data_IF_343987561612
#
_entry.id   IF_343987561612
#
_cell.length_a   1.000
_cell.length_b   1.000
_cell.length_c   1.000
_cell.angle_alpha   90.00
_cell.angle_beta   90.00
_cell.angle_gamma   90.00
#
_symmetry.space_group_name_H-M   'P 1'
#
loop_
_entity.id
_entity.type
_entity.pdbx_description
1 polymer ?
#
# COMPACT_ATOMS: atom_id res chain seq x y z
N UNK A 1 33.75 32.66 6.44
CA UNK A 1 33.26 31.50 7.18
C UNK A 1 34.26 30.22 6.33
N UNK A 2 33.78 30.27 5.14
CA UNK A 2 35.33 29.02 4.91
C UNK A 2 36.57 29.83 5.33
N UNK A 3 36.98 30.99 5.32
CA UNK A 3 38.43 30.53 5.51
C UNK A 3 38.84 30.23 7.28
N UNK A 4 37.61 30.94 7.86
CA UNK A 4 37.56 30.34 9.44
C UNK A 4 37.79 28.68 9.91
N UNK A 5 36.87 27.71 8.54
CA UNK A 5 37.06 26.89 9.24
C UNK A 5 37.80 25.86 8.13
N UNK A 6 38.92 26.62 7.58
CA UNK A 6 39.87 26.24 6.54
C UNK A 6 39.56 24.85 6.15
N UNK A 7 38.22 25.02 5.09
CA UNK A 7 37.82 24.23 4.05
C UNK A 7 36.94 25.15 2.33
N UNK A 8 36.99 24.27 1.98
CA UNK A 8 37.44 24.70 0.00
C UNK A 8 35.67 25.50 0.18
N UNK A 9 35.75 26.66 -1.07
CA UNK A 9 34.10 26.91 -0.55
C UNK A 9 33.62 26.02 -1.54
N UNK A 10 34.06 25.26 -2.88
CA UNK A 10 33.28 24.05 -3.05
C UNK A 10 32.55 23.11 -2.28
N UNK A 11 33.78 22.96 -1.44
CA UNK A 11 32.70 21.94 0.13
C UNK A 11 31.93 22.58 1.21
N UNK A 12 32.20 23.71 1.16
CA UNK A 12 31.25 24.76 1.68
C UNK A 12 29.93 24.87 1.34
N UNK A 13 29.90 24.55 -0.57
CA UNK A 13 28.67 24.93 -1.03
C UNK A 13 28.00 23.41 -1.77
N UNK A 14 28.95 22.81 -1.49
CA UNK A 14 27.95 20.88 -1.99
C UNK A 14 27.65 19.99 -0.99
N UNK A 15 27.19 21.23 0.04
CA UNK A 15 26.44 20.51 1.15
C UNK A 15 24.81 19.94 0.37
N UNK A 16 24.92 18.52 -0.18
CA UNK A 16 24.13 17.96 -0.53
C UNK A 16 23.03 18.19 0.35
N UNK A 17 21.91 18.96 0.27
CA UNK A 17 20.86 19.34 1.44
C UNK A 17 19.57 18.33 1.41
N UNK A 18 20.06 17.18 0.49
CA UNK A 18 18.85 15.88 -0.31
C UNK A 18 19.73 14.76 -0.46
N UNK A 19 19.26 13.86 0.70
CA UNK A 19 19.28 12.39 0.05
C UNK A 19 19.60 12.09 -1.00
N UNK A 20 19.92 10.88 -2.01
CA UNK A 20 19.56 9.91 -2.61
C UNK A 20 18.30 9.19 -2.36
N UNK A 21 17.73 8.39 -3.57
CA UNK A 21 16.57 7.50 -3.23
C UNK A 21 16.98 6.31 -2.58
N UNK A 22 18.64 6.23 -3.22
CA UNK A 22 18.99 5.06 -2.66
C UNK A 22 19.33 5.05 -1.07
N UNK A 23 20.11 6.28 -0.48
CA UNK A 23 20.26 6.20 0.70
C UNK A 23 18.64 6.59 1.55
N UNK A 24 17.83 7.43 1.12
CA UNK A 24 16.83 7.05 1.65
C UNK A 24 16.31 5.31 2.16
N UNK A 25 16.09 4.56 0.98
CA UNK A 25 15.84 3.43 1.23
C UNK A 25 16.47 2.65 2.26
N UNK A 26 18.11 3.09 2.00
CA UNK A 26 19.11 2.50 3.27
C UNK A 26 18.72 2.81 4.47
N UNK A 27 18.04 4.01 4.69
CA UNK A 27 17.75 4.88 6.32
C UNK A 27 17.06 3.93 6.63
N UNK A 28 15.80 3.78 5.88
CA UNK A 28 13.83 3.06 5.59
C UNK A 28 14.59 1.65 5.94
N UNK A 29 15.31 0.52 5.41
CA UNK A 29 15.83 -0.74 5.94
C UNK A 29 16.18 -0.59 7.43
N UNK A 30 16.86 0.10 7.78
CA UNK A 30 18.12 0.31 9.07
C UNK A 30 16.81 0.58 10.30
N UNK A 31 15.97 1.31 9.85
CA UNK A 31 15.10 2.04 10.86
C UNK A 31 13.71 0.64 11.34
N UNK A 32 13.81 0.07 9.78
CA UNK A 32 12.65 -1.23 9.66
C UNK A 32 13.43 -2.41 10.33
N UNK A 33 14.81 -2.61 10.42
CA UNK A 33 15.44 -3.86 10.76
C UNK A 33 15.47 -3.33 12.54
N UNK A 34 15.26 -1.89 13.19
CA UNK A 34 15.52 -1.38 14.10
C UNK A 34 14.22 -1.90 15.08
N UNK A 35 13.04 -0.72 14.70
CA UNK A 35 11.92 -1.80 15.25
C UNK A 35 11.43 -3.27 15.11
N UNK A 36 12.22 -3.61 14.26
CA UNK A 36 11.81 -5.32 14.22
C UNK A 36 12.60 -6.02 15.52
N UNK A 37 13.38 -5.88 15.37
CA UNK A 37 14.59 -6.38 16.31
C UNK A 37 14.61 -5.83 18.02
N UNK A 38 15.02 -4.15 18.16
CA UNK A 38 14.61 -3.61 19.45
C UNK A 38 13.39 -2.71 19.95
N UNK A 39 12.46 -3.02 18.61
CA UNK A 39 11.11 -2.67 19.11
C UNK A 39 10.73 -1.39 18.38
N UNK A 40 9.31 -0.86 18.43
CA UNK A 40 9.46 0.72 17.44
C UNK A 40 9.83 1.60 18.50
N UNK A 41 10.15 1.78 19.19
CA UNK A 41 9.95 2.87 19.85
C UNK A 41 11.80 2.77 19.92
N UNK A 42 12.41 2.25 19.83
CA UNK A 42 14.35 2.34 19.27
C UNK A 42 14.34 2.72 17.76
N UNK A 43 13.25 1.98 16.74
CA UNK A 43 13.24 2.27 15.46
C UNK A 43 13.07 3.89 15.11
N UNK A 44 11.88 4.07 16.01
CA UNK A 44 11.07 5.40 16.10
C UNK A 44 12.33 6.58 16.27
N UNK A 45 13.27 6.10 17.62
CA UNK A 45 14.25 6.72 18.18
C UNK A 45 15.45 7.31 16.74
N UNK A 46 15.78 6.39 16.41
CA UNK A 46 16.71 6.22 15.02
C UNK A 46 16.28 7.15 13.99
N UNK A 47 15.10 7.17 13.41
CA UNK A 47 14.24 7.74 12.59
C UNK A 47 13.88 9.07 12.70
N UNK A 48 13.86 9.73 14.12
CA UNK A 48 14.22 11.18 14.52
C UNK A 48 15.89 11.90 14.60
N UNK A 49 16.43 10.31 14.76
CA UNK A 49 17.80 11.15 14.80
C UNK A 49 18.30 11.35 13.38
N UNK A 50 17.94 10.61 12.39
CA UNK A 50 18.30 11.09 10.71
C UNK A 50 17.10 12.26 10.12
N UNK A 51 15.91 12.77 10.55
CA UNK A 51 15.64 13.56 10.80
C UNK A 51 15.94 15.13 11.18
N UNK A 52 16.96 15.07 12.08
CA UNK A 52 17.59 15.99 12.87
C UNK A 52 18.85 16.14 11.73
N UNK A 53 19.45 15.03 10.88
CA UNK A 53 20.68 14.92 10.37
C UNK A 53 20.20 15.87 8.62
N UNK A 54 18.59 15.65 8.33
CA UNK A 54 18.50 16.05 7.15
C UNK A 54 17.28 16.57 7.38
N UNK A 55 16.96 17.87 7.89
CA UNK A 55 16.17 18.44 8.34
C UNK A 55 15.16 18.60 7.41
N UNK A 56 15.62 19.46 6.20
CA UNK A 56 15.27 19.85 5.03
C UNK A 56 14.34 19.09 3.90
N UNK A 57 15.11 17.65 4.23
CA UNK A 57 14.91 16.42 3.02
C UNK A 57 13.28 15.57 3.09
N UNK A 58 12.79 16.17 2.79
CA UNK A 58 11.04 16.15 2.96
C UNK A 58 11.08 14.55 2.11
N UNK A 59 11.48 14.05 1.32
CA UNK A 59 11.26 12.75 0.87
C UNK A 59 11.86 11.76 1.87
N UNK A 60 12.93 12.16 2.85
CA UNK A 60 13.07 11.10 4.01
C UNK A 60 12.12 11.31 4.79
N UNK A 61 11.31 12.15 5.51
CA UNK A 61 10.30 12.58 6.58
C UNK A 61 9.09 12.43 5.51
N UNK A 62 8.80 12.21 4.48
CA UNK A 62 7.72 11.20 4.20
C UNK A 62 8.18 9.42 4.61
N UNK A 63 8.93 9.30 3.52
CA UNK A 63 9.40 7.94 3.57
C UNK A 63 9.59 7.30 5.41
N UNK A 64 9.77 7.78 5.70
CA UNK A 64 10.23 7.38 7.49
C UNK A 64 8.83 7.35 8.64
N UNK A 65 7.92 7.98 8.01
CA UNK A 65 6.30 8.15 8.21
C UNK A 65 5.93 7.23 8.03
N UNK A 66 5.97 7.18 6.38
CA UNK A 66 5.43 5.76 6.11
C UNK A 66 5.68 4.46 6.34
N UNK A 67 6.78 4.43 6.51
CA UNK A 67 7.27 3.15 7.43
C UNK A 67 7.25 2.82 8.75
N UNK A 68 7.56 4.02 9.52
CA UNK A 68 7.17 3.45 10.87
C UNK A 68 6.01 3.76 11.12
N UNK A 69 4.77 4.03 10.33
CA UNK A 69 2.99 3.83 10.40
C UNK A 69 2.84 2.48 10.32
N UNK A 70 3.52 1.68 9.34
CA UNK A 70 3.51 0.54 9.30
C UNK A 70 3.70 -0.56 9.99
N UNK A 71 5.06 -0.47 10.45
CA UNK A 71 5.64 -0.57 11.93
C UNK A 71 4.93 -0.47 12.83
N UNK A 72 3.87 -0.02 13.01
CA UNK A 72 3.33 0.51 14.54
C UNK A 72 2.17 -0.25 14.28
N UNK A 73 1.67 -0.30 13.06
CA UNK A 73 0.61 -1.39 13.27
C UNK A 73 0.85 -3.03 13.83
N UNK A 74 2.01 -3.11 13.82
CA UNK A 74 2.66 -4.80 14.67
C UNK A 74 3.64 -3.95 15.66
N UNK A 75 3.23 -3.36 16.34
CA UNK A 75 3.58 -2.93 17.94
C UNK A 75 2.70 -3.32 19.04
N UNK A 76 3.71 -3.34 19.69
CA UNK A 76 2.79 -3.85 20.69
C UNK A 76 2.63 -3.05 21.91
N UNK A 77 2.20 -1.72 21.16
CA UNK A 77 1.99 -0.51 22.54
C UNK A 77 0.54 -0.43 22.19
N UNK A 78 0.45 0.48 23.61
CA UNK A 78 -0.86 0.62 23.97
C UNK A 78 -1.76 1.73 22.71
N UNK A 79 -3.22 1.34 22.87
CA UNK A 79 -3.80 2.38 22.09
C UNK A 79 -3.41 4.00 22.14
N UNK A 80 -3.32 4.94 22.98
CA UNK A 80 -3.09 5.62 23.46
C UNK A 80 -1.16 6.11 22.59
N UNK A 81 -0.54 5.11 22.91
CA UNK A 81 0.64 5.11 22.78
C UNK A 81 0.85 5.59 20.86
N UNK A 82 -0.07 4.28 20.55
CA UNK A 82 -0.49 4.47 19.02
C UNK A 82 -0.83 5.75 18.60
N UNK A 83 -1.41 6.60 19.20
CA UNK A 83 -2.23 7.34 18.93
C UNK A 83 -1.66 8.90 19.00
N UNK A 84 -0.60 8.75 19.79
CA UNK A 84 0.84 9.87 19.99
C UNK A 84 1.37 9.68 19.02
N UNK A 85 1.98 8.50 18.45
CA UNK A 85 3.04 8.74 17.53
C UNK A 85 1.99 8.68 15.90
N UNK A 86 0.18 8.13 15.85
CA UNK A 86 -0.03 8.57 14.49
C UNK A 86 -0.38 9.91 14.64
N UNK A 87 -0.18 11.06 15.49
CA UNK A 87 -0.06 12.40 15.37
C UNK A 87 0.97 12.64 15.01
N UNK A 88 2.37 12.46 15.52
CA UNK A 88 3.52 12.51 14.87
C UNK A 88 3.65 12.60 13.25
N UNK A 89 3.15 11.55 13.13
CA UNK A 89 3.25 10.98 11.34
C UNK A 89 1.97 12.02 10.21
N UNK A 90 1.17 12.02 11.62
CA UNK A 90 0.41 13.16 10.43
C UNK A 90 1.18 14.38 10.34
N UNK A 91 1.90 15.00 11.18
CA UNK A 91 2.48 16.34 11.65
C UNK A 91 3.56 16.18 10.48
N UNK A 92 4.42 15.01 10.39
CA UNK A 92 5.76 14.96 9.10
C UNK A 92 4.91 14.83 7.42
N UNK A 93 3.83 14.20 7.49
CA UNK A 93 2.82 14.26 6.21
C UNK A 93 2.57 15.60 5.46
N UNK A 94 2.08 16.48 6.64
CA UNK A 94 2.15 17.82 6.48
C UNK A 94 2.93 18.67 6.42
N UNK A 95 4.03 18.05 6.45
CA UNK A 95 5.24 19.25 6.56
C UNK A 95 5.77 18.67 5.02
N UNK A 96 5.59 17.64 4.67
CA UNK A 96 6.15 16.96 3.15
C UNK A 96 4.97 17.08 2.39
N UNK A 97 3.55 17.58 2.67
CA UNK A 97 2.89 18.25 1.89
C UNK A 97 2.90 19.74 1.42
N UNK A 98 4.15 19.96 1.80
CA UNK A 98 4.89 21.41 1.81
C UNK A 98 5.82 21.60 0.67
N UNK A 99 6.23 20.29 0.41
CA UNK A 99 7.35 20.12 -0.35
C UNK A 99 7.56 20.66 -2.10
N UNK A 100 9.15 21.12 -2.03
CA UNK A 100 9.06 21.61 -3.41
C UNK A 100 9.33 20.07 -4.29
N UNK A 101 9.64 19.45 -4.16
CA UNK A 101 9.70 18.40 -5.11
C UNK A 101 7.88 17.41 -5.37
N UNK A 102 7.47 17.96 -6.42
CA UNK A 102 5.91 17.50 -6.40
C UNK A 102 5.53 15.99 -6.24
N UNK A 103 6.84 15.16 -6.72
CA UNK A 103 6.06 13.98 -6.29
C UNK A 103 5.97 13.53 -4.82
N UNK A 104 6.86 14.13 -4.04
CA UNK A 104 6.97 14.09 -2.76
C UNK A 104 5.85 14.86 -2.08
N UNK A 105 5.20 15.99 -2.17
CA UNK A 105 3.84 16.47 -2.05
C UNK A 105 2.80 16.16 -2.62
N UNK A 106 2.97 16.01 -3.41
CA UNK A 106 1.41 14.95 -4.10
C UNK A 106 1.30 13.78 -3.12
N UNK A 107 2.17 12.97 -3.38
CA UNK A 107 2.16 11.97 -2.35
C UNK A 107 1.61 11.96 -0.86
N UNK A 108 2.44 12.65 -0.27
CA UNK A 108 2.12 13.36 1.37
C UNK A 108 0.25 13.43 1.40
N UNK A 109 -0.10 14.44 0.56
CA UNK A 109 -1.20 15.30 0.00
C UNK A 109 -2.40 13.88 0.14
N UNK A 110 -2.25 12.62 -0.55
CA UNK A 110 -2.57 11.51 -0.80
C UNK A 110 -3.23 10.95 0.52
N UNK A 111 -1.90 10.95 1.33
CA UNK A 111 -1.69 10.14 2.28
C UNK A 111 -2.84 10.82 3.41
N UNK A 112 -2.69 12.31 3.82
CA UNK A 112 -3.01 13.68 3.76
C UNK A 112 -4.65 12.93 3.85
N UNK A 113 -4.98 12.69 2.20
CA UNK A 113 -6.20 12.96 2.14
C UNK A 113 -7.21 12.13 2.80
N UNK A 114 -6.77 10.83 2.92
CA UNK A 114 -7.20 9.08 3.62
C UNK A 114 -7.15 9.66 4.94
N UNK A 115 -6.32 10.09 5.66
CA UNK A 115 -6.17 10.14 7.21
C UNK A 115 -7.50 11.16 7.83
N UNK A 116 -8.06 12.05 7.34
CA UNK A 116 -8.38 12.67 7.18
C UNK A 116 -9.92 12.36 6.70
N UNK A 117 -10.24 11.27 5.79
CA UNK A 117 -11.59 11.14 5.68
C UNK A 117 -11.58 9.51 6.63
N UNK A 118 -10.55 9.18 7.40
CA UNK A 118 -10.87 7.98 8.30
C UNK A 118 -11.40 8.75 9.66
N UNK A 119 -10.95 10.13 9.78
CA UNK A 119 -11.42 10.83 10.78
C UNK A 119 -12.79 11.71 10.66
N UNK A 120 -13.35 11.53 9.62
CA UNK A 120 -14.97 12.12 9.43
C UNK A 120 -14.02 13.69 9.41
N UNK A 121 -13.18 13.91 8.49
CA UNK A 121 -12.90 15.43 8.54
C UNK A 121 -12.80 16.01 7.01
N UNK A 122 -14.09 15.26 6.16
CA UNK A 122 -14.51 15.30 4.93
C UNK A 122 -13.99 17.21 4.26
N UNK A 123 -14.05 18.09 4.77
CA UNK A 123 -13.90 19.22 4.41
C UNK A 123 -12.03 19.34 3.84
N UNK A 124 -11.75 19.07 4.96
CA UNK A 124 -10.29 19.56 4.74
C UNK A 124 -9.34 18.44 3.76
N UNK A 125 -10.32 17.09 3.82
CA UNK A 125 -9.96 16.47 2.91
C UNK A 125 -10.19 16.76 1.45
N UNK A 126 -11.17 17.20 1.15
CA UNK A 126 -11.72 18.27 0.14
C UNK A 126 -10.65 19.25 -0.52
N UNK A 127 -10.38 20.07 0.74
CA UNK A 127 -9.31 21.20 0.40
C UNK A 127 -7.78 20.56 0.02
N UNK A 128 -7.53 19.45 0.27
CA UNK A 128 -6.35 19.09 -0.35
C UNK A 128 -6.31 18.63 -0.84
N UNK A 129 -7.55 17.62 -1.74
CA UNK A 129 -7.45 17.21 -2.90
C UNK A 129 -7.43 18.23 -4.15
N UNK A 130 -8.33 19.54 -3.94
CA UNK A 130 -7.79 20.60 -5.13
C UNK A 130 -6.62 20.74 -5.30
N UNK A 131 -5.76 20.71 -4.21
CA UNK A 131 -4.28 20.97 -4.52
C UNK A 131 -3.58 19.97 -5.61
N UNK A 132 -4.33 18.66 -6.03
CA UNK A 132 -3.82 17.67 -6.68
C UNK A 132 -4.16 18.12 -7.98
N UNK A 133 -3.20 17.85 -8.72
CA UNK A 133 -3.37 18.47 -10.31
C UNK A 133 -4.56 17.16 -11.36
N UNK A 134 -5.46 17.43 -11.66
CA UNK A 134 -6.67 16.87 -12.35
C UNK A 134 -6.26 15.17 -13.58
N UNK A 135 -5.20 16.16 -13.94
CA UNK A 135 -4.37 15.39 -15.13
C UNK A 135 -2.95 15.78 -15.13
N UNK A 136 -1.89 14.50 -15.36
CA UNK A 136 -1.14 14.91 -16.17
C UNK A 136 -1.08 14.89 -18.14
N UNK A 137 -0.82 16.10 -18.04
CA UNK A 137 -1.27 16.42 -19.67
C UNK A 137 -1.05 15.44 -20.62
N UNK A 138 0.51 14.62 -20.21
CA UNK A 138 1.60 13.65 -21.14
C UNK A 138 2.02 12.80 -20.33
N UNK A 139 1.21 11.30 -20.97
CA UNK A 139 2.11 10.44 -20.35
C UNK A 139 3.48 10.59 -21.07
N UNK A 140 4.04 10.19 -20.06
CA UNK A 140 5.57 10.19 -20.32
C UNK A 140 5.81 8.91 -20.59
N UNK A 141 5.22 7.80 -19.88
CA UNK A 141 5.64 6.43 -19.85
C UNK A 141 5.14 6.24 -21.47
N UNK A 142 3.55 6.72 -22.12
CA UNK A 142 3.37 5.87 -23.61
C UNK A 142 4.51 7.03 -24.48
N UNK A 143 4.91 8.09 -24.39
CA UNK A 143 6.09 8.83 -24.85
C UNK A 143 7.66 8.03 -25.09
N UNK A 144 8.06 7.70 -23.70
CA UNK A 144 9.06 6.84 -24.12
C UNK A 144 8.54 5.36 -24.68
N UNK A 145 7.48 5.15 -24.38
CA UNK A 145 7.42 3.74 -25.09
C UNK A 145 8.03 3.75 -26.62
N UNK A 146 7.10 4.80 -27.64
CA UNK A 146 6.56 5.27 -28.85
C UNK A 146 8.05 5.80 -29.20
N UNK A 147 9.09 6.06 -28.14
CA UNK A 147 10.50 6.67 -28.63
C UNK A 147 11.44 5.13 -28.67
N UNK A 148 11.22 4.09 -27.71
CA UNK A 148 11.74 2.98 -27.72
C UNK A 148 11.13 1.81 -29.35
N UNK A 149 10.12 1.68 -29.34
CA UNK A 149 9.85 1.43 -30.51
C UNK A 149 10.07 2.01 -31.67
N UNK A 150 10.42 3.15 -31.71
CA UNK A 150 10.91 3.81 -33.14
C UNK A 150 12.89 3.57 -33.20
N UNK A 151 13.19 3.36 -31.85
CA UNK A 151 14.85 2.58 -31.78
C UNK A 151 14.62 0.88 -32.08
N UNK A 152 13.99 0.45 -32.68
CA UNK A 152 13.46 -0.92 -32.19
C UNK A 152 14.05 -1.64 -31.29
N UNK A 153 14.30 -1.31 -29.99
CA UNK A 153 14.21 -1.32 -28.71
C UNK A 153 12.67 -1.89 -28.17
N UNK A 154 12.73 -3.31 -28.94
CA UNK A 154 10.76 -3.90 -28.79
C UNK A 154 10.69 -4.65 -27.39
N UNK A 155 12.14 -4.98 -27.02
CA UNK A 155 12.07 -5.65 -25.48
C UNK A 155 11.56 -4.81 -24.50
N UNK A 156 12.30 -3.83 -24.61
CA UNK A 156 12.44 -2.74 -23.49
C UNK A 156 10.68 -1.79 -23.36
N UNK A 157 10.62 -1.47 -24.82
CA UNK A 157 9.27 -1.72 -25.00
C UNK A 157 8.33 -2.22 -24.82
N UNK A 158 8.15 -3.42 -24.78
CA UNK A 158 7.21 -4.12 -23.87
C UNK A 158 7.02 -4.45 -22.62
N UNK A 159 8.06 -4.47 -21.85
CA UNK A 159 8.45 -4.46 -20.75
C UNK A 159 7.55 -3.36 -19.74
N UNK A 160 7.99 -2.04 -20.79
CA UNK A 160 7.43 -0.66 -20.20
C UNK A 160 5.80 -1.00 -20.20
N UNK A 161 5.11 -1.19 -21.23
CA UNK A 161 4.32 -1.07 -21.66
C UNK A 161 3.44 -2.31 -20.56
N UNK A 162 3.72 -3.64 -20.94
CA UNK A 162 3.51 -4.67 -19.70
C UNK A 162 3.26 -4.18 -18.08
N UNK A 163 4.03 -3.71 -17.56
CA UNK A 163 4.46 -2.61 -16.51
C UNK A 163 3.23 -1.77 -16.52
N UNK A 164 2.87 -0.98 -17.36
CA UNK A 164 1.96 0.16 -16.84
C UNK A 164 0.33 -0.81 -17.42
N UNK A 165 0.44 -1.34 -18.27
CA UNK A 165 -1.19 -2.35 -18.48
C UNK A 165 -1.04 -2.54 -17.05
N UNK A 166 0.05 -3.26 -16.44
CA UNK A 166 -0.21 -4.26 -14.88
C UNK A 166 -0.84 -3.43 -14.15
N UNK A 167 -0.10 -1.94 -13.63
CA UNK A 167 -0.54 -0.58 -12.71
C UNK A 167 -1.61 -0.44 -13.64
N UNK A 168 -2.11 -0.19 -14.44
CA UNK A 168 -3.83 0.27 -14.87
C UNK A 168 -4.95 -1.27 -14.43
N UNK A 169 -4.76 -2.47 -14.48
CA UNK A 169 -5.03 -3.69 -14.17
C UNK A 169 -4.96 -3.16 -12.59
N UNK A 170 -4.19 -3.24 -12.07
CA UNK A 170 -4.04 -3.03 -10.25
C UNK A 170 -5.01 -1.85 -10.18
N UNK A 171 -5.11 -0.58 -10.14
CA UNK A 171 -5.59 0.38 -10.50
C UNK A 171 -7.55 0.27 -10.31
N UNK A 172 -7.72 -0.56 -11.68
CA UNK A 172 -9.04 -1.01 -12.10
C UNK A 172 -9.41 -1.60 -10.81
N UNK A 173 -9.05 -2.46 -10.24
CA UNK A 173 -9.34 -3.13 -8.80
C UNK A 173 -10.05 -2.19 -8.09
N UNK A 174 -9.44 -1.16 -7.20
CA UNK A 174 -9.90 -0.12 -6.81
C UNK A 174 -11.06 0.62 -6.78
N UNK A 175 -11.07 0.99 -8.45
CA UNK A 175 -12.65 1.36 -8.96
C UNK A 175 -13.68 -0.13 -9.15
N UNK A 176 -13.48 -1.07 -8.83
CA UNK A 176 -14.69 -2.25 -8.71
C UNK A 176 -14.77 -1.81 -7.47
N UNK A 177 -13.84 -1.82 -5.90
CA UNK A 177 -14.06 -1.95 -4.86
C UNK A 177 -15.15 -0.65 -4.19
N UNK A 178 -14.97 0.33 -4.84
CA UNK A 178 -15.83 1.86 -4.50
C UNK A 178 -17.17 1.66 -5.27
N UNK A 179 -17.24 1.16 -6.37
CA UNK A 179 -18.63 1.26 -6.91
C UNK A 179 -18.90 0.27 -6.14
N UNK A 180 -18.46 -0.79 -5.97
CA UNK A 180 -19.41 -2.27 -5.00
C UNK A 180 -19.69 -1.50 -3.35
N UNK A 181 -18.99 -0.30 -3.07
CA UNK A 181 -19.14 0.24 -2.01
C UNK A 181 -20.30 1.10 -2.12
N UNK A 182 -20.20 1.87 -3.10
CA UNK A 182 -21.40 2.67 -3.45
C UNK A 182 -22.52 2.20 -3.56
N UNK A 183 -22.65 1.50 -4.21
CA UNK A 183 -23.80 0.65 -4.56
C UNK A 183 -24.50 0.14 -3.68
N UNK A 184 -23.96 -0.46 -2.90
CA UNK A 184 -23.92 -1.21 -1.53
C UNK A 184 -24.96 0.18 0.04
N UNK A 185 -24.12 1.37 0.60
CA UNK A 185 -24.50 2.00 0.45
C UNK A 185 -25.81 3.09 -0.22
N UNK A 186 -26.19 2.79 -1.50
CA UNK A 186 -27.05 3.28 -1.75
C UNK A 186 -28.46 1.86 -1.82
N UNK A 187 -28.08 0.66 -1.41
CA UNK A 187 -29.28 0.10 -1.29
C UNK A 187 -29.25 -0.75 -2.36
N UNK A 188 -28.48 -0.70 -3.30
CA UNK A 188 -28.65 -1.25 -5.12
C UNK A 188 -27.97 -2.65 -5.29
N UNK A 189 -28.05 -3.88 -4.32
CA UNK A 189 -27.21 -4.90 -3.68
C UNK A 189 -27.59 -5.61 -5.44
N UNK A 190 -28.28 -5.69 -5.85
CA UNK A 190 -28.38 -6.40 -7.22
C UNK A 190 -26.95 -5.52 -8.10
N UNK A 191 -27.00 -4.31 -8.18
CA UNK A 191 -25.97 -3.73 -8.98
C UNK A 191 -24.35 -3.91 -8.32
N UNK A 192 -23.94 -3.79 -7.12
CA UNK A 192 -22.55 -4.17 -6.26
C UNK A 192 -22.56 -5.84 -6.75
N UNK A 193 -23.30 -6.71 -6.78
CA UNK A 193 -23.40 -8.09 -6.76
C UNK A 193 -22.99 -8.30 -8.48
N UNK A 194 -23.59 -7.48 -9.53
CA UNK A 194 -23.13 -7.47 -10.97
C UNK A 194 -21.89 -6.70 -11.05
N UNK A 195 -21.33 -5.86 -10.05
CA UNK A 195 -20.41 -4.63 -10.32
C UNK A 195 -19.31 -6.10 -10.56
N UNK A 196 -18.99 -6.78 -8.83
CA UNK A 196 -18.35 -7.95 -8.62
C UNK A 196 -18.17 -8.66 -9.48
N UNK A 197 -19.03 -9.47 -10.24
CA UNK A 197 -19.47 -10.36 -11.25
C UNK A 197 -18.00 -9.95 -12.58
N UNK A 198 -18.62 -8.40 -12.92
CA UNK A 198 -17.56 -8.18 -14.25
C UNK A 198 -16.41 -8.10 -13.39
N UNK A 199 -15.92 -7.71 -12.24
CA UNK A 199 -14.55 -7.40 -11.56
C UNK A 199 -14.20 -8.83 -11.74
N UNK A 200 -14.60 -10.15 -11.18
CA UNK A 200 -14.23 -11.64 -11.08
C UNK A 200 -13.77 -11.92 -12.80
N UNK A 201 -14.95 -11.62 -13.80
CA UNK A 201 -14.46 -11.76 -15.15
C UNK A 201 -13.29 -11.29 -15.97
N UNK A 202 -13.04 -10.12 -15.10
CA UNK A 202 -12.00 -9.38 -15.82
C UNK A 202 -10.42 -10.01 -14.92
N UNK A 203 -10.19 -10.20 -14.10
CA UNK A 203 -9.33 -10.91 -13.29
C UNK A 203 -9.54 -12.24 -13.65
N UNK A 204 -10.27 -12.85 -14.13
CA UNK A 204 -10.12 -13.96 -14.70
C UNK A 204 -9.69 -13.74 -16.12
N UNK A 205 -9.99 -13.20 -17.16
CA UNK A 205 -9.34 -12.89 -18.17
C UNK A 205 -8.38 -12.56 -18.59
N UNK A 206 -8.00 -11.93 -17.71
CA UNK A 206 -6.24 -11.48 -17.65
C UNK A 206 -5.11 -12.60 -17.09
N UNK A 207 -5.79 -13.56 -16.30
CA UNK A 207 -5.64 -14.90 -15.67
C UNK A 207 -4.75 -13.71 -14.09
N UNK A 208 -5.67 -13.21 -13.82
CA UNK A 208 -4.46 -12.55 -12.76
C UNK A 208 -4.79 -13.30 -11.30
N UNK A 209 -4.15 -12.84 -10.08
CA UNK A 209 -3.82 -13.86 -8.93
C UNK A 209 -5.01 -14.13 -8.58
N UNK A 210 -5.46 -15.33 -8.14
CA UNK A 210 -7.08 -16.00 -8.13
C UNK A 210 -7.76 -15.05 -6.50
N UNK A 211 -6.48 -14.76 -6.01
CA UNK A 211 -6.72 -13.54 -4.63
C UNK A 211 -7.71 -12.82 -4.81
N UNK A 212 -6.99 -12.24 -6.02
CA UNK A 212 -7.98 -10.92 -6.58
C UNK A 212 -9.34 -10.72 -7.19
N UNK A 213 -9.52 -11.92 -7.62
CA UNK A 213 -10.39 -12.21 -8.21
C UNK A 213 -12.02 -12.22 -7.35
N UNK A 214 -12.26 -12.53 -6.10
CA UNK A 214 -12.83 -12.65 -4.80
C UNK A 214 -13.10 -11.53 -4.12
N UNK A 215 -12.27 -10.37 -4.12
CA UNK A 215 -12.51 -9.37 -3.38
C UNK A 215 -14.22 -8.85 -3.04
N UNK A 216 -14.46 -8.45 -4.82
CA UNK A 216 -15.51 -7.43 -4.49
C UNK A 216 -16.56 -8.17 -4.44
N UNK A 217 -16.81 -9.52 -4.60
CA UNK A 217 -17.60 -10.67 -3.82
C UNK A 217 -17.35 -10.64 -2.61
N UNK A 218 -16.59 -10.97 -2.28
CA UNK A 218 -16.60 -11.00 -0.71
C UNK A 218 -17.04 -9.84 0.07
N UNK A 219 -16.95 -8.76 -0.47
CA UNK A 219 -17.20 -7.20 0.14
C UNK A 219 -18.84 -7.14 0.02
N UNK A 220 -19.58 -7.82 -0.60
CA UNK A 220 -20.96 -8.20 -1.20
C UNK A 220 -21.57 -8.61 -0.36
N UNK A 221 -20.64 -10.44 -0.15
CA UNK A 221 -21.06 -11.30 1.02
C UNK A 221 -21.22 -10.47 2.41
N UNK A 222 -20.17 -9.82 2.79
CA UNK A 222 -20.37 -9.69 4.26
C UNK A 222 -21.30 -8.28 3.99
N UNK A 223 -21.45 -7.53 3.03
CA UNK A 223 -22.76 -6.57 3.14
C UNK A 223 -23.60 -6.68 3.78
N UNK A 224 -24.56 -8.15 3.22
CA UNK A 224 -25.42 -8.63 3.19
C UNK A 224 -25.43 -9.88 3.55
N UNK A 225 -24.29 -10.04 4.53
CA UNK A 225 -24.18 -11.09 5.97
C UNK A 225 -24.64 -12.57 5.21
N UNK A 226 -24.19 -12.65 4.16
CA UNK A 226 -24.29 -13.92 3.72
C UNK A 226 -23.62 -15.53 3.95
N UNK A 227 -23.58 -15.42 5.20
CA UNK A 227 -22.72 -16.64 5.86
C UNK A 227 -21.71 -17.48 5.21
N UNK A 228 -22.47 -18.33 4.60
CA UNK A 228 -22.27 -19.19 3.82
C UNK A 228 -21.43 -19.01 2.76
N UNK A 229 -22.04 -17.86 2.10
CA UNK A 229 -20.86 -17.29 1.03
C UNK A 229 -19.60 -16.27 0.85
N UNK A 230 -19.77 -15.97 2.77
CA UNK A 230 -18.57 -15.68 3.15
C UNK A 230 -17.30 -16.13 3.38
N UNK A 231 -17.78 -17.51 4.24
CA UNK A 231 -17.00 -18.49 4.37
C UNK A 231 -16.41 -18.85 3.25
N UNK A 232 -17.01 -19.44 2.40
CA UNK A 232 -16.69 -20.04 1.05
C UNK A 232 -15.36 -19.28 0.35
N UNK A 233 -15.93 -18.05 0.05
CA UNK A 233 -15.03 -16.85 -0.74
C UNK A 233 -13.73 -16.55 0.43
N UNK A 234 -13.66 -16.22 1.86
CA UNK A 234 -12.66 -16.23 2.15
C UNK A 234 -11.87 -17.21 2.45
N UNK A 235 -12.01 -18.93 1.66
CA UNK A 235 -11.36 -20.01 1.95
C UNK A 235 -10.66 -20.29 0.57
N UNK A 236 -11.20 -19.85 -0.05
CA UNK A 236 -10.78 -19.47 -2.10
C UNK A 236 -9.94 -18.24 -1.82
N UNK A 237 -9.94 -17.56 -1.33
CA UNK A 237 -8.95 -16.41 -1.02
C UNK A 237 -7.68 -16.59 -0.17
N UNK A 238 -7.15 -17.41 0.77
CA UNK A 238 -7.14 -17.73 2.06
C UNK A 238 -5.86 -18.85 1.01
N UNK A 239 -6.52 -20.25 0.43
CA UNK A 239 -6.00 -20.67 -0.80
C UNK A 239 -5.50 -20.34 -1.61
N UNK A 240 -5.74 -19.26 -1.99
CA UNK A 240 -5.11 -18.87 -3.71
C UNK A 240 -3.78 -17.56 -2.92
N UNK A 241 -4.18 -16.63 -1.40
CA UNK A 241 -3.01 -16.22 -0.70
C UNK A 241 -1.71 -17.51 -0.32
N UNK A 242 -1.81 -18.77 -0.71
CA UNK A 242 -0.69 -19.59 0.02
C UNK A 242 -0.52 -20.52 -1.61
N UNK A 243 -0.99 -20.02 -2.58
CA UNK A 243 -0.43 -20.61 -3.64
C UNK A 243 0.36 -19.61 -4.33
N UNK A 244 1.49 -20.27 -5.31
CA UNK A 244 2.85 -19.57 -6.00
C UNK A 244 1.90 -18.67 -6.65
N UNK A 245 2.42 -17.15 -6.84
CA UNK A 245 2.00 -16.44 -7.69
C UNK A 245 2.40 -16.45 -8.48
N UNK A 246 1.81 -16.69 -9.55
CA UNK A 246 2.83 -16.74 -11.30
C UNK A 246 1.83 -15.80 -11.74
N UNK A 247 2.84 -14.98 -13.05
CA UNK A 247 2.35 -14.02 -13.85
C UNK A 247 1.80 -14.24 -14.65
N UNK A 248 0.91 -13.68 -15.17
CA UNK A 248 0.02 -13.90 -16.41
C UNK A 248 0.95 -14.05 -17.56
N UNK A 249 0.57 -14.67 -18.50
CA UNK A 249 1.46 -15.27 -19.47
C UNK A 249 1.33 -13.80 -20.98
N UNK A 250 0.70 -12.80 -20.62
CA UNK A 250 0.62 -11.83 -21.04
C UNK A 250 1.53 -10.42 -20.70
N UNK A 251 1.77 -10.93 -19.25
CA UNK A 251 3.36 -10.18 -19.05
C UNK A 251 4.60 -10.86 -18.98
N UNK A 252 4.56 -10.93 -20.30
CA UNK A 252 6.12 -12.46 -20.68
C UNK A 252 7.49 -11.58 -20.09
N UNK A 253 7.43 -10.35 -20.25
CA UNK A 253 8.29 -9.58 -20.15
C UNK A 253 8.75 -8.89 -18.53
N UNK A 254 7.99 -9.13 -17.77
CA UNK A 254 7.95 -8.88 -16.32
C UNK A 254 8.84 -10.17 -15.78
N UNK A 255 9.07 -10.26 -14.94
CA UNK A 255 10.15 -11.01 -14.10
C UNK A 255 9.15 -11.29 -12.71
N UNK A 256 8.46 -12.17 -12.32
CA UNK A 256 7.48 -12.55 -11.44
C UNK A 256 8.95 -12.58 -9.93
N UNK A 257 8.93 -11.79 -8.89
CA UNK A 257 10.15 -12.07 -7.96
C UNK A 257 8.91 -13.18 -7.12
N UNK A 258 9.94 -13.87 -6.94
CA UNK A 258 9.38 -15.33 -5.96
C UNK A 258 9.14 -14.84 -4.47
N UNK A 259 7.85 -14.88 -3.72
CA UNK A 259 7.32 -14.43 -2.32
C UNK A 259 8.03 -15.88 -1.68
N UNK A 260 8.66 -15.05 -0.90
CA UNK A 260 9.11 -16.24 0.52
C UNK A 260 8.32 -16.75 1.55
N UNK A 261 8.31 -18.07 2.06
CA UNK A 261 7.40 -18.81 3.03
C UNK A 261 7.24 -17.52 4.14
N UNK A 262 8.26 -16.90 4.29
CA UNK A 262 8.23 -15.88 5.87
C UNK A 262 6.81 -14.93 5.48
N UNK A 263 7.00 -14.78 3.86
CA UNK A 263 5.87 -13.54 3.52
C UNK A 263 4.37 -14.04 3.87
N UNK A 264 4.66 -15.03 3.06
CA UNK A 264 2.75 -15.97 3.24
C UNK A 264 2.58 -16.00 4.63
N UNK A 265 3.26 -16.44 5.26
CA UNK A 265 3.15 -17.10 6.81
C UNK A 265 2.54 -15.61 7.50
N UNK A 266 2.97 -14.37 7.77
CA UNK A 266 2.94 -13.19 7.92
C UNK A 266 1.62 -12.34 7.34
N UNK A 267 1.46 -12.75 5.90
CA UNK A 267 0.43 -12.35 5.02
C UNK A 267 -0.89 -12.84 5.63
N UNK A 268 -1.03 -14.29 6.03
CA UNK A 268 -2.01 -15.17 6.46
C UNK A 268 -2.54 -15.05 7.50
N UNK A 269 -1.30 -14.75 8.82
CA UNK A 269 -1.57 -14.15 10.09
C UNK A 269 -2.57 -13.14 9.83
N UNK A 270 -2.18 -11.83 8.90
CA UNK A 270 -2.60 -10.77 9.17
C UNK A 270 -3.56 -10.63 8.68
N UNK A 271 -4.37 -10.95 7.56
CA UNK A 271 -5.84 -11.48 7.26
C UNK A 271 -6.13 -12.07 8.12
N UNK A 272 -6.24 -13.08 9.06
CA UNK A 272 -6.75 -13.99 9.93
C UNK A 272 -7.05 -13.04 11.28
N UNK A 273 -6.10 -11.98 11.47
CA UNK A 273 -5.97 -10.98 12.67
C UNK A 273 -7.49 -9.98 12.24
N UNK A 274 -7.33 -9.79 10.76
CA UNK A 274 -8.77 -8.93 10.39
C UNK A 274 -9.81 -9.52 10.39
N UNK A 275 -9.67 -10.85 10.50
CA UNK A 275 -11.24 -11.48 10.25
C UNK A 275 -11.62 -11.95 11.99
N UNK A 276 -10.51 -11.61 12.61
CA UNK A 276 -11.02 -11.84 14.06
C UNK A 276 -10.92 -10.31 15.15
N UNK A 277 -11.10 -9.53 14.42
CA UNK A 277 -11.12 -7.94 15.01
C UNK A 277 -11.83 -7.13 13.90
N UNK A 278 -12.33 -6.95 13.13
CA UNK A 278 -13.00 -6.23 12.20
C UNK A 278 -14.30 -6.28 12.48
N UNK A 279 -14.83 -5.27 12.89
CA UNK A 279 -16.36 -5.27 12.99
C UNK A 279 -17.59 -6.06 11.80
N UNK A 280 -16.74 -5.38 10.77
CA UNK A 280 -17.94 -6.38 9.42
C UNK A 280 -17.92 -8.32 9.90
N UNK A 281 -16.91 -8.24 10.39
CA UNK A 281 -16.86 -9.95 10.06
C UNK A 281 -17.54 -10.75 11.60
N UNK A 282 -17.74 -9.84 12.36
CA UNK A 282 -18.35 -9.89 13.65
C UNK A 282 -19.38 -11.42 13.68
N UNK A 283 -20.00 -11.35 12.34
CA UNK A 283 -21.49 -12.31 12.61
C UNK A 283 -21.10 -13.69 12.10
N UNK A 284 -19.63 -13.53 11.81
CA UNK A 284 -19.21 -14.98 11.08
C UNK A 284 -18.68 -15.81 12.20
N UNK A 285 -18.00 -14.95 13.34
CA UNK A 285 -17.46 -15.28 14.69
C UNK A 285 -18.15 -16.62 15.20
N UNK A 286 -19.38 -16.47 15.31
CA UNK A 286 -20.12 -17.05 16.15
C UNK A 286 -20.23 -18.91 15.21
N UNK A 287 -20.04 -18.84 13.70
CA UNK A 287 -20.50 -19.88 12.88
C UNK A 287 -19.12 -21.17 13.19
N UNK A 288 -19.51 -22.40 13.60
CA UNK A 288 -18.30 -22.94 13.56
C UNK A 288 -17.76 -23.71 12.33
N UNK A 289 -18.35 -23.54 11.37
CA UNK A 289 -17.64 -23.69 10.13
C UNK A 289 -15.96 -22.62 9.83
N UNK A 290 -16.82 -21.30 10.46
CA UNK A 290 -15.37 -20.07 9.71
C UNK A 290 -14.58 -20.62 11.43
N UNK A 291 -14.89 -20.82 12.30
CA UNK A 291 -13.92 -21.04 13.27
C UNK A 291 -13.09 -22.11 13.35
N UNK A 292 -13.59 -23.45 12.39
CA UNK A 292 -12.72 -24.56 11.59
C UNK A 292 -11.71 -23.57 10.74
N UNK A 293 -11.86 -23.18 10.07
CA UNK A 293 -11.61 -22.47 8.77
C UNK A 293 -10.27 -21.57 9.36
N UNK A 294 -10.71 -20.59 10.75
CA UNK A 294 -9.54 -20.37 10.91
C UNK A 294 -8.40 -20.72 11.77
N UNK A 295 -8.73 -21.48 12.64
CA UNK A 295 -7.94 -23.21 13.34
C UNK A 295 -7.26 -23.26 12.53
N UNK A 296 -7.57 -23.44 10.95
CA UNK A 296 -7.09 -24.29 10.14
C UNK A 296 -6.00 -23.64 9.34
N UNK A 297 -6.29 -22.37 9.15
CA UNK A 297 -5.43 -21.24 8.68
C UNK A 297 -3.66 -20.44 9.32
N UNK A 298 -4.48 -20.74 10.53
CA UNK A 298 -3.50 -20.19 12.15
C UNK A 298 -2.08 -21.38 11.79
N UNK A 299 -2.99 -22.95 12.30
CA UNK A 299 -2.08 -24.27 12.13
C UNK A 299 -0.86 -24.32 10.48
N UNK A 300 -1.84 -23.79 9.24
CA UNK A 300 -1.02 -23.58 8.14
C UNK A 300 0.22 -22.54 8.45
N UNK A 301 -0.15 -21.42 8.97
CA UNK A 301 0.52 -19.97 8.73
C UNK A 301 1.94 -20.87 9.90
N UNK A 302 1.47 -21.40 10.93
CA UNK A 302 2.83 -21.51 12.19
C UNK A 302 3.61 -22.65 11.37
N UNK A 303 3.25 -23.29 10.57
CA UNK A 303 3.94 -24.28 9.39
C UNK A 303 4.95 -23.48 8.46
N UNK A 304 4.48 -22.61 7.72
CA UNK A 304 5.60 -21.87 6.81
C UNK A 304 6.69 -21.33 7.45
#
# INVERSE_FOLDING_TARGET
MARLLKIDLNTLFTFHEDLSREEIAGFCNEVQQIAVTDGFKAGYAHALGKLQEYPNCDLLRYSLALLLEGCLSFSALSADERETYACKFMEWYQQAAESREEETREAAIGILVNKYLDRGQTDKAAELVEQLPDKKTVDKQMLKINILLKQKQYKEAAAMTETKLFSDITAMQSYFLKLVDIDLLLNETDKASHVADVSQKIFEAFDFWEYSRYICSLQVAIATKNTARSIELIDAMLKAALSPVKMPAIFSHLAAKPVEDDFKAQMITMILHQFETDTDYVFLLPHPQFQALLTRYKKIAAQL
#
